data_IF_591888469628
#
_entry.id   IF_591888469628
#
_cell.length_a   1.000
_cell.length_b   1.000
_cell.length_c   1.000
_cell.angle_alpha   90.00
_cell.angle_beta   90.00
_cell.angle_gamma   90.00
#
_symmetry.space_group_name_H-M   'P 1'
#
loop_
_entity.id
_entity.type
_entity.pdbx_description
1 polymer ?
#
# COMPACT_ATOMS: atom_id res chain seq x y z
N UNK A 1 20.93 -1.53 -10.13
CA UNK A 1 20.73 -1.28 -8.38
C UNK A 1 18.90 -2.01 -8.70
N UNK A 2 19.41 -3.40 -7.81
CA UNK A 2 18.71 -4.54 -7.85
C UNK A 2 17.57 -3.68 -6.73
N UNK A 3 16.58 -3.74 -7.13
CA UNK A 3 15.37 -3.16 -6.16
C UNK A 3 14.92 -4.46 -5.19
N UNK A 4 15.46 -4.43 -3.88
CA UNK A 4 15.03 -5.54 -3.14
C UNK A 4 13.56 -5.97 -2.81
N UNK A 5 13.34 -6.64 -3.66
CA UNK A 5 12.35 -7.60 -3.14
C UNK A 5 11.24 -7.48 -2.09
N UNK A 6 10.25 -6.61 -2.55
CA UNK A 6 9.14 -6.54 -2.54
C UNK A 6 8.64 -7.07 -1.07
N UNK A 7 8.70 -5.79 -0.60
CA UNK A 7 7.99 -5.90 0.72
C UNK A 7 5.95 -5.35 0.46
N UNK A 8 5.42 -5.91 0.25
CA UNK A 8 3.89 -6.08 -1.07
C UNK A 8 3.20 -5.09 0.34
N UNK A 9 2.51 -4.22 0.14
CA UNK A 9 1.31 -3.52 1.41
C UNK A 9 0.67 -4.84 1.84
N UNK A 10 0.46 -5.67 1.28
CA UNK A 10 -0.50 -6.99 1.37
C UNK A 10 0.92 -7.73 2.95
N UNK A 11 2.54 -7.37 2.95
CA UNK A 11 3.05 -8.37 4.07
C UNK A 11 3.26 -6.93 5.01
N UNK A 12 2.82 -5.62 4.55
CA UNK A 12 2.88 -4.83 5.98
C UNK A 12 1.78 -5.10 6.82
N UNK A 13 0.40 -5.66 5.86
CA UNK A 13 -0.77 -6.19 6.62
C UNK A 13 -0.49 -7.02 7.50
N UNK A 14 0.24 -7.82 6.77
CA UNK A 14 0.50 -8.85 7.56
C UNK A 14 1.32 -9.14 8.90
N UNK A 15 2.44 -8.64 9.54
CA UNK A 15 2.85 -8.32 9.87
C UNK A 15 2.37 -7.29 11.41
N UNK A 16 1.05 -7.03 11.40
CA UNK A 16 0.71 -6.49 11.82
C UNK A 16 -0.67 -6.92 12.95
N UNK A 17 -1.05 -6.86 13.99
CA UNK A 17 -2.18 -7.45 14.61
C UNK A 17 -3.44 -7.45 14.66
N UNK A 18 -3.93 -8.63 14.48
CA UNK A 18 -5.26 -8.73 13.94
C UNK A 18 -6.46 -7.41 14.46
N UNK A 19 -6.31 -6.61 15.07
CA UNK A 19 -7.06 -4.98 15.35
C UNK A 19 -6.23 -4.40 14.43
N UNK A 20 -5.01 -3.97 14.41
CA UNK A 20 -4.92 -2.78 13.57
C UNK A 20 -4.62 -3.20 12.08
N UNK A 21 -4.67 -4.81 11.73
CA UNK A 21 -5.37 -5.14 10.67
C UNK A 21 -6.16 -4.66 9.41
N UNK A 22 -7.15 -4.81 11.05
CA UNK A 22 -8.93 -4.13 10.70
C UNK A 22 -9.27 -2.65 10.50
N UNK A 23 -8.25 -2.09 11.53
CA UNK A 23 -8.48 -0.92 10.80
C UNK A 23 -7.65 -0.05 9.89
N UNK A 24 -6.45 -0.61 9.52
CA UNK A 24 -5.88 -0.62 8.38
C UNK A 24 -6.62 -0.88 6.71
N UNK A 25 -7.16 -1.70 6.89
CA UNK A 25 -7.83 -2.49 6.23
C UNK A 25 -9.19 -1.57 5.65
N UNK A 26 -9.68 -1.17 6.38
CA UNK A 26 -10.93 0.04 6.61
C UNK A 26 -10.32 1.06 6.09
N UNK A 27 -9.52 1.40 6.50
CA UNK A 27 -9.12 3.14 6.32
C UNK A 27 -8.36 2.52 4.44
N UNK A 28 -7.95 1.73 4.02
CA UNK A 28 -7.37 1.18 2.59
C UNK A 28 -8.73 1.17 2.16
N UNK A 29 -9.94 0.72 2.26
CA UNK A 29 -10.86 0.21 1.47
C UNK A 29 -11.29 1.65 0.97
N UNK A 30 -11.42 2.46 2.12
CA UNK A 30 -11.95 3.96 1.81
C UNK A 30 -11.16 4.36 0.59
N UNK A 31 -10.10 4.70 1.02
CA UNK A 31 -8.97 5.25 -0.05
C UNK A 31 -8.73 4.80 -1.47
N UNK A 32 -9.33 3.29 -1.41
CA UNK A 32 -9.31 2.94 -2.85
C UNK A 32 -11.05 3.16 -3.73
N UNK A 33 -11.62 2.80 -3.07
CA UNK A 33 -12.78 3.55 -3.47
C UNK A 33 -12.74 4.70 -3.53
N UNK A 34 -12.49 5.84 -3.51
CA UNK A 34 -12.03 7.31 -3.82
C UNK A 34 -10.95 7.41 -4.43
N UNK A 35 -10.05 6.92 -4.55
CA UNK A 35 -8.65 7.02 -5.48
C UNK A 35 -9.08 6.85 -6.79
N UNK A 36 -8.83 7.65 -7.73
CA UNK A 36 -8.78 7.76 -9.21
C UNK A 36 -8.24 6.92 -9.97
N UNK A 37 -8.73 6.54 -11.17
CA UNK A 37 -7.83 4.91 -11.62
C UNK A 37 -6.27 5.94 -11.97
N UNK A 38 -5.18 4.95 -12.35
CA UNK A 38 -3.73 5.67 -12.31
C UNK A 38 -2.77 5.62 -11.16
N UNK A 39 -3.94 5.52 -9.78
CA UNK A 39 -3.05 5.16 -8.66
C UNK A 39 -2.25 4.13 -8.38
N UNK A 40 -1.14 3.53 -8.30
CA UNK A 40 -0.65 1.88 -7.89
C UNK A 40 0.07 2.31 -5.86
N UNK A 41 -0.36 1.21 -5.41
CA UNK A 41 0.24 0.74 -4.46
C UNK A 41 1.50 0.55 -4.50
N UNK A 42 2.54 1.03 -3.52
CA UNK A 42 3.71 0.57 -3.71
C UNK A 42 4.23 1.06 -2.20
N UNK A 43 5.55 0.27 -1.54
CA UNK A 43 6.30 0.40 -0.21
C UNK A 43 7.07 1.64 -0.80
N UNK A 44 7.12 2.70 0.15
CA UNK A 44 7.94 3.51 0.18
C UNK A 44 8.63 4.10 1.51
N UNK A 45 9.72 3.99 2.03
CA UNK A 45 10.15 3.90 3.61
C UNK A 45 9.13 2.87 4.53
N UNK A 46 9.01 1.42 3.85
CA UNK A 46 8.46 0.71 4.44
C UNK A 46 7.23 0.87 4.91
N UNK A 47 6.47 1.64 4.41
CA UNK A 47 5.36 1.97 4.71
C UNK A 47 4.30 1.90 3.20
N UNK A 48 2.93 1.14 3.11
CA UNK A 48 2.39 1.10 1.69
C UNK A 48 1.62 2.37 1.62
N UNK A 49 2.14 3.06 0.35
CA UNK A 49 2.20 4.51 -0.09
C UNK A 49 1.38 4.48 -1.76
N UNK A 50 0.26 5.09 -2.14
CA UNK A 50 0.32 5.37 -3.27
C UNK A 50 0.70 6.54 -4.03
N UNK A 51 1.47 6.11 -5.28
CA UNK A 51 1.98 7.21 -6.07
C UNK A 51 1.11 7.00 -7.11
N UNK A 52 0.86 8.41 -7.70
CA UNK A 52 0.87 8.15 -9.72
C UNK A 52 1.98 8.01 -10.04
N UNK A 53 2.34 6.90 -10.72
CA UNK A 53 3.58 6.84 -11.66
C UNK A 53 3.53 7.95 -12.39
N UNK A 54 4.56 8.29 -12.67
CA UNK A 54 4.83 9.19 -14.18
C UNK A 54 5.05 8.59 -15.13
N UNK A 55 4.05 8.11 -16.13
CA UNK A 55 4.28 7.34 -17.45
C UNK A 55 4.49 8.22 -18.18
N UNK A 56 5.84 8.20 -18.60
CA UNK A 56 6.23 8.71 -19.88
C UNK A 56 5.38 8.66 -21.23
#
# INVERSE_FOLDING_TARGET
MTQPEQQSANDFVDALSEDQRTALIAVRNVILENLPDGYEETIQHGMPTHVIPLAT
#
